data_IF_846400276178
#
_entry.id   IF_846400276178
#
_cell.length_a   1.000
_cell.length_b   1.000
_cell.length_c   1.000
_cell.angle_alpha   90.00
_cell.angle_beta   90.00
_cell.angle_gamma   90.00
#
_symmetry.space_group_name_H-M   'P 1'
#
loop_
_entity.id
_entity.type
_entity.pdbx_description
1 polymer ?
#
# COMPACT_ATOMS: atom_id res chain seq x y z
N UNK A 1 11.52 -46.16 -24.93
CA UNK A 1 12.52 -45.29 -23.89
C UNK A 1 11.95 -43.93 -23.51
N UNK A 2 12.04 -42.88 -25.25
CA UNK A 2 11.44 -41.86 -25.34
C UNK A 2 10.30 -41.17 -24.79
N UNK A 3 9.39 -41.85 -24.97
CA UNK A 3 8.06 -41.95 -23.95
C UNK A 3 7.77 -41.92 -22.29
N UNK A 4 8.65 -42.88 -22.00
CA UNK A 4 8.82 -42.80 -20.55
C UNK A 4 9.29 -41.97 -20.36
N UNK A 5 10.44 -41.36 -20.57
CA UNK A 5 11.30 -40.32 -20.17
C UNK A 5 10.56 -39.06 -19.84
N UNK A 6 9.53 -38.68 -21.20
CA UNK A 6 8.04 -38.00 -21.03
C UNK A 6 7.29 -37.79 -19.74
N UNK A 7 6.99 -38.75 -19.90
CA UNK A 7 5.95 -39.09 -18.81
C UNK A 7 6.49 -39.03 -17.52
N UNK A 8 7.84 -39.21 -17.23
CA UNK A 8 8.30 -39.25 -15.81
C UNK A 8 8.90 -37.48 -15.42
N UNK A 9 8.51 -37.26 -16.33
CA UNK A 9 9.64 -35.54 -16.07
C UNK A 9 7.91 -34.77 -16.53
N UNK A 10 6.82 -34.95 -17.33
CA UNK A 10 5.71 -34.26 -16.82
C UNK A 10 5.23 -34.72 -15.07
N UNK A 11 5.36 -36.15 -14.82
CA UNK A 11 4.37 -35.94 -13.71
C UNK A 11 5.72 -35.62 -12.36
N UNK A 12 6.68 -35.34 -12.79
CA UNK A 12 7.79 -34.27 -11.58
C UNK A 12 7.38 -33.25 -11.82
N UNK A 13 6.73 -33.08 -12.97
CA UNK A 13 6.42 -31.16 -13.27
C UNK A 13 5.36 -30.82 -12.38
N UNK A 14 4.67 -31.98 -12.55
CA UNK A 14 3.32 -31.73 -11.51
C UNK A 14 3.33 -32.35 -10.33
N UNK A 15 3.64 -32.46 -9.72
CA UNK A 15 4.43 -32.54 -8.33
C UNK A 15 4.78 -31.92 -7.80
N UNK A 16 6.16 -31.04 -8.60
CA UNK A 16 6.61 -29.66 -7.85
C UNK A 16 5.71 -28.70 -8.27
N UNK A 17 4.93 -28.28 -8.86
CA UNK A 17 3.81 -27.32 -9.04
C UNK A 17 3.05 -27.26 -7.66
N UNK A 18 2.28 -28.37 -7.31
CA UNK A 18 1.43 -28.86 -6.80
C UNK A 18 1.82 -28.39 -4.79
N UNK A 19 3.60 -28.84 -4.93
CA UNK A 19 3.79 -28.57 -3.35
C UNK A 19 4.09 -26.44 -3.35
N UNK A 20 4.15 -26.23 -4.39
CA UNK A 20 4.80 -24.61 -4.27
C UNK A 20 3.29 -24.17 -4.02
N UNK A 21 2.42 -24.66 -4.67
CA UNK A 21 0.74 -23.90 -4.30
C UNK A 21 0.62 -24.41 -3.03
N UNK A 22 0.62 -25.57 -2.16
CA UNK A 22 0.76 -26.19 -1.45
C UNK A 22 1.36 -25.15 -0.11
N UNK A 23 2.66 -24.78 -0.49
CA UNK A 23 3.34 -23.95 0.53
C UNK A 23 2.71 -22.40 0.33
N UNK A 24 2.19 -21.89 -0.65
CA UNK A 24 1.86 -20.21 -0.71
C UNK A 24 0.42 -20.40 0.31
N UNK A 25 -0.02 -21.37 -0.36
CA UNK A 25 -1.89 -21.27 0.76
C UNK A 25 -1.15 -21.52 2.32
N UNK A 26 -0.20 -22.18 2.48
CA UNK A 26 0.26 -22.68 4.05
C UNK A 26 0.96 -21.51 4.94
N UNK A 27 1.52 -20.34 3.65
CA UNK A 27 1.76 -18.89 4.51
C UNK A 27 0.68 -18.32 4.61
N UNK A 28 -0.09 -18.34 3.44
CA UNK A 28 -1.38 -17.46 3.17
C UNK A 28 -2.20 -17.77 4.97
N UNK A 29 -2.57 -19.02 5.38
CA UNK A 29 -3.26 -19.67 6.49
C UNK A 29 -2.70 -18.95 7.32
N UNK A 30 -1.62 -19.27 7.66
CA UNK A 30 -0.47 -18.82 9.24
C UNK A 30 -0.78 -16.74 9.48
N UNK A 31 -0.34 -16.53 8.19
CA UNK A 31 -0.45 -15.36 8.32
C UNK A 31 -1.88 -14.67 8.30
N UNK A 32 -2.56 -15.02 7.91
CA UNK A 32 -4.59 -14.54 8.48
C UNK A 32 -4.71 -14.93 9.85
N UNK A 33 -4.38 -16.26 10.42
CA UNK A 33 -4.36 -16.26 11.53
C UNK A 33 -3.79 -15.53 12.52
N UNK A 34 -2.71 -15.00 12.11
CA UNK A 34 -1.77 -13.73 13.18
C UNK A 34 -2.37 -12.07 12.64
N UNK A 35 -2.87 -12.39 11.38
CA UNK A 35 -3.89 -11.27 10.78
C UNK A 35 -5.01 -10.83 11.82
N UNK A 36 -6.13 -11.91 11.82
CA UNK A 36 -7.13 -11.86 12.50
C UNK A 36 -7.02 -11.71 14.13
N UNK A 37 -5.81 -12.02 14.76
CA UNK A 37 -5.76 -11.93 15.99
C UNK A 37 -5.07 -10.51 16.23
N UNK A 38 -4.05 -10.05 15.32
CA UNK A 38 -3.61 -8.83 15.67
C UNK A 38 -4.59 -7.83 15.66
N UNK A 39 -5.45 -8.11 14.50
CA UNK A 39 -6.47 -6.85 14.38
C UNK A 39 -7.94 -7.11 14.95
N UNK A 40 -8.07 -8.24 15.41
CA UNK A 40 -9.35 -8.47 16.11
C UNK A 40 -10.52 -9.12 15.13
N UNK A 41 -10.33 -8.68 14.08
CA UNK A 41 -10.84 -8.94 13.04
C UNK A 41 -12.01 -10.05 12.68
N UNK A 42 -12.66 -10.24 12.51
CA UNK A 42 -14.06 -11.06 12.35
C UNK A 42 -13.72 -11.84 10.88
N UNK A 43 -13.59 -11.53 9.92
CA UNK A 43 -13.17 -12.04 8.50
C UNK A 43 -11.79 -11.00 8.05
N UNK A 44 -10.92 -12.37 7.66
CA UNK A 44 -10.08 -11.86 7.00
C UNK A 44 -9.94 -12.65 5.44
N UNK A 45 -9.48 -11.86 4.56
CA UNK A 45 -9.91 -12.41 2.75
C UNK A 45 -8.26 -12.06 2.38
N UNK A 46 -7.52 -12.43 1.70
CA UNK A 46 -6.51 -12.93 0.79
C UNK A 46 -6.42 -12.87 -0.30
N UNK A 47 -5.48 -12.31 -1.05
CA UNK A 47 -5.16 -12.60 -2.59
C UNK A 47 -3.64 -12.19 -2.67
N UNK A 48 -3.26 -13.28 -3.55
CA UNK A 48 -1.84 -13.11 -3.84
C UNK A 48 -1.89 -13.53 -5.00
N UNK A 49 -1.05 -12.50 -5.98
CA UNK A 49 -0.70 -12.73 -7.28
C UNK A 49 0.87 -13.25 -7.05
N UNK A 50 1.35 -14.31 -7.89
CA UNK A 50 2.86 -14.88 -7.47
C UNK A 50 3.23 -15.34 -8.76
N UNK A 51 4.24 -14.59 -9.41
CA UNK A 51 4.93 -14.96 -10.70
C UNK A 51 3.71 -15.99 -11.87
N UNK A 52 2.87 -14.92 -11.69
CA UNK A 52 1.41 -14.61 -12.40
C UNK A 52 0.22 -15.44 -12.00
N UNK A 53 0.72 -16.26 -11.29
CA UNK A 53 -0.51 -17.13 -10.76
C UNK A 53 -1.44 -16.97 -9.34
N UNK A 54 -2.25 -17.04 -9.28
CA UNK A 54 -3.81 -16.30 -8.27
C UNK A 54 -4.07 -17.81 -7.45
N UNK A 55 -3.95 -16.68 -6.06
CA UNK A 55 -4.30 -17.28 -4.49
C UNK A 55 -5.43 -16.93 -3.84
N UNK A 56 -6.22 -17.68 -4.21
CA UNK A 56 -7.35 -16.46 -2.71
C UNK A 56 -7.80 -17.23 -2.12
N UNK A 57 -7.90 -16.63 -0.41
CA UNK A 57 -8.31 -17.21 1.06
C UNK A 57 -8.93 -16.74 1.74
N UNK A 58 -10.28 -17.03 2.61
CA UNK A 58 -10.92 -16.39 3.07
C UNK A 58 -11.15 -16.85 4.50
N UNK A 59 -11.27 -16.49 5.31
CA UNK A 59 -11.29 -17.11 7.29
C UNK A 59 -12.02 -15.50 8.35
N UNK A 60 -12.78 -16.92 8.57
CA UNK A 60 -13.68 -16.68 9.73
C UNK A 60 -15.26 -16.33 8.95
N UNK A 61 -16.01 -15.37 9.86
CA UNK A 61 -17.21 -15.22 9.13
C UNK A 61 -17.93 -13.42 9.28
N UNK A 62 -18.08 -13.16 8.14
CA UNK A 62 -18.61 -11.61 8.19
C UNK A 62 -18.92 -11.27 9.99
N UNK A 63 -20.06 -12.01 10.13
CA UNK A 63 -20.52 -11.13 11.01
C UNK A 63 -20.59 -11.91 12.34
N UNK A 64 -19.84 -12.17 13.59
CA UNK A 64 -19.51 -13.22 14.54
C UNK A 64 -20.55 -14.14 14.69
N UNK A 65 -20.93 -15.10 15.01
CA UNK A 65 -21.79 -16.53 15.32
C UNK A 65 -23.05 -16.33 14.46
N UNK A 66 -22.55 -16.24 13.71
CA UNK A 66 -24.28 -16.44 12.09
C UNK A 66 -23.63 -17.06 11.04
N UNK A 67 -22.56 -17.26 11.14
CA UNK A 67 -22.08 -18.68 10.17
C UNK A 67 -21.90 -18.49 8.65
N UNK A 68 -21.89 -16.71 8.46
CA UNK A 68 -22.20 -16.54 6.81
C UNK A 68 -20.59 -15.92 6.72
N UNK A 69 -19.64 -17.12 6.12
CA UNK A 69 -18.42 -16.93 5.80
C UNK A 69 -17.94 -15.98 4.58
N UNK A 70 -16.80 -15.28 4.83
CA UNK A 70 -16.53 -15.11 3.57
C UNK A 70 -15.71 -15.67 2.47
N UNK A 71 -16.13 -15.26 1.25
CA UNK A 71 -15.64 -16.45 -0.35
C UNK A 71 -15.63 -15.22 -1.04
N UNK A 72 -15.01 -15.84 -2.16
CA UNK A 72 -14.53 -15.15 -3.58
C UNK A 72 -15.77 -13.96 -3.78
N UNK A 73 -17.21 -14.66 -3.92
CA UNK A 73 -17.93 -13.68 -4.22
C UNK A 73 -18.69 -12.50 -2.71
N UNK A 74 -17.76 -12.28 -2.02
CA UNK A 74 -18.31 -11.51 -0.79
C UNK A 74 -17.51 -10.14 -1.12
N UNK A 75 -18.72 -9.20 -1.63
CA UNK A 75 -18.45 -7.87 -1.66
C UNK A 75 -17.88 -7.00 -0.59
N UNK A 76 -16.48 -6.48 -0.39
CA UNK A 76 -16.21 -5.55 0.37
C UNK A 76 -15.86 -3.91 -0.24
N UNK A 77 -15.91 -3.29 1.04
CA UNK A 77 -15.45 -1.94 0.69
C UNK A 77 -14.13 -1.50 0.36
N UNK A 78 -13.54 -1.07 -0.15
CA UNK A 78 -11.97 -0.89 -0.54
C UNK A 78 -11.33 0.20 -0.28
N UNK A 79 -12.60 1.28 0.25
CA UNK A 79 -12.06 2.44 0.45
C UNK A 79 -10.72 3.25 -0.31
N UNK A 80 -9.95 3.50 0.23
CA UNK A 80 -8.42 4.37 0.02
C UNK A 80 -7.78 4.25 -1.46
N UNK A 81 -8.04 2.12 -1.58
CA UNK A 81 -7.42 1.40 -2.79
C UNK A 81 -8.31 2.29 -3.99
N UNK A 82 -9.48 2.77 -4.03
CA UNK A 82 -9.98 3.16 -5.24
C UNK A 82 -9.67 4.11 -5.76
N UNK A 83 -8.35 4.91 -4.93
CA UNK A 83 -7.77 6.37 -5.07
C UNK A 83 -6.47 5.13 -6.56
N UNK A 84 -6.37 4.74 -6.59
CA UNK A 84 -5.33 4.02 -7.56
C UNK A 84 -5.72 3.74 -8.61
N UNK A 85 -7.17 3.81 -9.10
CA UNK A 85 -8.23 3.60 -10.17
C UNK A 85 -8.16 4.96 -10.48
N UNK A 86 -8.38 5.99 -9.58
CA UNK A 86 -8.31 7.66 -10.29
C UNK A 86 -7.07 7.84 -10.85
N UNK A 87 -6.26 7.65 -9.92
CA UNK A 87 -4.30 7.68 -10.55
C UNK A 87 -4.29 7.18 -11.49
N UNK A 88 -4.35 5.66 -12.57
CA UNK A 88 -4.07 5.30 -13.75
C UNK A 88 -5.40 6.13 -15.08
N UNK A 89 -6.31 6.66 -14.16
CA UNK A 89 -7.20 7.28 -15.02
C UNK A 89 -6.62 8.73 -15.37
N UNK A 90 -5.87 9.07 -14.65
CA UNK A 90 -5.53 10.80 -14.52
C UNK A 90 -3.75 10.12 -15.24
N UNK A 91 -3.11 9.16 -14.92
CA UNK A 91 -2.11 8.34 -15.59
C UNK A 91 -2.51 8.13 -17.18
N UNK A 92 -3.43 7.87 -17.35
CA UNK A 92 -4.17 7.33 -18.99
C UNK A 92 -4.39 9.11 -19.73
N UNK A 93 -5.23 10.03 -19.21
CA UNK A 93 -4.99 11.02 -19.57
C UNK A 93 -4.10 11.61 -20.06
N UNK A 94 -2.79 11.64 -19.21
CA UNK A 94 -0.87 12.42 -19.19
C UNK A 94 -0.88 11.98 -20.42
N UNK A 95 -0.64 10.43 -20.81
CA UNK A 95 -0.26 9.49 -21.79
C UNK A 95 -0.99 9.73 -22.93
N UNK A 96 -2.40 10.08 -23.34
CA UNK A 96 -3.24 10.36 -24.04
C UNK A 96 -3.11 12.27 -24.38
N UNK A 97 -2.09 13.05 -23.69
CA UNK A 97 -1.70 14.07 -23.82
C UNK A 97 -3.10 15.42 -23.72
N UNK A 98 -4.18 14.55 -22.88
CA UNK A 98 -5.51 15.19 -22.56
C UNK A 98 -5.09 16.07 -21.66
N UNK A 99 -4.26 16.10 -20.43
CA UNK A 99 -3.48 16.77 -19.49
C UNK A 99 -2.03 16.86 -18.90
N UNK A 100 -1.25 17.88 -18.67
CA UNK A 100 0.18 17.50 -18.27
C UNK A 100 0.31 17.87 -16.63
N UNK A 101 1.20 16.97 -16.48
CA UNK A 101 1.33 17.18 -14.64
C UNK A 101 1.70 18.79 -14.33
N UNK A 102 2.49 19.24 -15.21
CA UNK A 102 2.33 20.72 -15.22
C UNK A 102 1.63 21.84 -15.32
N UNK A 103 0.34 21.56 -15.75
CA UNK A 103 -1.15 22.14 -15.98
C UNK A 103 -1.40 22.58 -14.40
N UNK A 104 -1.78 23.66 -14.72
CA UNK A 104 -2.41 24.02 -13.73
C UNK A 104 -4.44 23.35 -13.72
N UNK A 105 -4.70 23.15 -12.42
CA UNK A 105 -6.01 22.64 -12.48
C UNK A 105 -6.83 23.00 -12.81
N UNK A 106 -7.30 24.48 -12.84
CA UNK A 106 -8.17 25.48 -13.32
C UNK A 106 -8.72 25.41 -14.64
N UNK A 107 -7.92 24.87 -15.24
CA UNK A 107 -8.08 24.67 -16.99
C UNK A 107 -8.89 23.50 -17.14
N UNK A 108 -9.20 22.44 -16.58
CA UNK A 108 -9.86 21.53 -16.93
C UNK A 108 -11.57 21.32 -15.49
N UNK A 109 -11.58 22.89 -15.17
CA UNK A 109 -12.90 22.87 -14.38
C UNK A 109 -13.77 23.89 -15.23
N UNK A 110 -14.99 23.36 -14.71
CA UNK A 110 -16.08 24.61 -15.90
C UNK A 110 -16.28 25.54 -14.55
N UNK A 111 -16.32 26.72 -14.95
CA UNK A 111 -16.90 27.46 -13.72
C UNK A 111 -15.19 28.86 -13.16
N UNK A 112 -15.30 29.09 -12.69
CA UNK A 112 -14.15 30.41 -12.14
C UNK A 112 -14.07 30.04 -10.54
N UNK A 113 -12.48 29.49 -10.63
CA UNK A 113 -11.96 29.28 -9.51
C UNK A 113 -10.68 29.88 -9.15
N UNK A 114 -10.58 31.40 -9.13
CA UNK A 114 -9.31 31.99 -8.54
C UNK A 114 -9.30 31.83 -7.55
N UNK A 115 -9.74 31.31 -6.45
CA UNK A 115 -9.22 30.63 -5.20
C UNK A 115 -8.31 29.48 -5.02
N UNK A 116 -8.23 28.66 -6.21
CA UNK A 116 -7.10 27.70 -6.20
C UNK A 116 -5.75 27.81 -6.75
N UNK A 117 -5.34 28.84 -6.27
CA UNK A 117 -3.83 29.42 -6.01
C UNK A 117 -3.49 30.00 -4.88
N UNK A 118 -2.41 30.22 -4.39
CA UNK A 118 -1.47 31.11 -3.34
C UNK A 118 -0.69 31.77 -4.05
N UNK A 119 -1.23 33.26 -3.64
CA UNK A 119 -0.37 34.56 -3.98
C UNK A 119 0.14 33.97 -5.36
N UNK A 120 -0.45 33.77 -6.12
CA UNK A 120 -0.32 33.54 -8.34
C UNK A 120 0.17 32.46 -8.34
N UNK A 121 0.33 31.54 -7.37
CA UNK A 121 0.89 29.99 -7.65
C UNK A 121 0.00 29.12 -7.67
N UNK A 122 -0.88 28.68 -8.92
CA UNK A 122 -1.84 27.51 -9.03
C UNK A 122 -0.82 26.24 -8.10
N UNK A 123 -2.65 25.55 -7.72
CA UNK A 123 -2.74 24.13 -8.10
C UNK A 123 -1.94 23.24 -9.27
N UNK A 124 -0.99 22.61 -9.53
CA UNK A 124 -1.17 21.97 -10.37
C UNK A 124 -1.42 20.99 -10.46
N UNK A 125 -1.57 19.55 -11.76
CA UNK A 125 -2.32 18.71 -11.46
C UNK A 125 -0.89 17.49 -10.80
N UNK A 126 0.00 17.64 -11.45
CA UNK A 126 0.99 16.84 -9.89
C UNK A 126 1.01 17.26 -8.41
N UNK A 127 0.73 18.39 -7.71
CA UNK A 127 0.30 18.84 -6.79
C UNK A 127 -0.77 17.63 -6.40
N UNK A 128 -1.89 17.62 -6.96
CA UNK A 128 -3.23 16.96 -6.72
C UNK A 128 -2.56 15.42 -6.74
N UNK A 129 -2.36 14.73 -7.57
CA UNK A 129 -1.70 13.63 -7.27
C UNK A 129 -0.91 13.26 -6.44
N UNK A 130 0.10 13.85 -5.70
CA UNK A 130 0.75 13.97 -5.19
C UNK A 130 0.36 14.24 -3.75
N UNK A 131 -1.13 14.73 -3.39
CA UNK A 131 -1.18 15.27 -2.00
C UNK A 131 -0.26 16.54 -1.68
N UNK A 132 0.10 17.53 -2.61
CA UNK A 132 0.31 18.60 -1.98
C UNK A 132 -0.10 19.86 -2.45
N UNK A 133 -1.31 19.72 -2.16
CA UNK A 133 -2.24 21.02 -2.58
C UNK A 133 -2.37 22.26 -2.04
N UNK A 134 -2.30 22.21 -0.86
CA UNK A 134 -2.37 22.59 0.73
C UNK A 134 -4.35 22.52 1.06
N UNK A 135 -4.75 22.11 0.23
CA UNK A 135 -6.32 22.43 0.41
C UNK A 135 -6.70 21.31 1.53
N UNK A 136 -8.28 22.11 2.39
CA UNK A 136 -8.66 21.32 2.97
C UNK A 136 -8.68 19.66 3.05
N UNK A 137 -8.65 18.98 3.88
CA UNK A 137 -9.10 17.59 3.93
C UNK A 137 -10.36 17.01 2.66
N UNK A 138 -11.62 17.29 3.32
CA UNK A 138 -12.62 17.06 2.99
C UNK A 138 -13.91 18.17 2.79
N UNK A 139 -14.83 17.69 1.51
CA UNK A 139 -15.94 18.81 1.67
C UNK A 139 -17.25 17.94 1.50
N UNK A 140 -17.98 18.41 2.19
CA UNK A 140 -18.18 19.47 3.04
C UNK A 140 -17.18 19.37 4.74
N UNK A 141 -17.12 20.31 4.70
CA UNK A 141 -15.61 20.46 5.66
C UNK A 141 -16.25 19.66 7.05
N UNK A 142 -15.11 18.38 7.46
CA UNK A 142 -15.76 18.17 8.52
C UNK A 142 -14.52 18.26 9.68
N UNK A 143 -13.70 19.74 9.45
CA UNK A 143 -12.84 19.93 10.50
C UNK A 143 -13.35 19.43 12.36
N UNK A 144 -14.18 20.42 12.50
CA UNK A 144 -15.05 20.23 13.57
C UNK A 144 -15.02 18.96 14.12
N UNK A 145 -16.01 18.07 13.51
CA UNK A 145 -15.93 16.83 13.98
C UNK A 145 -14.70 15.85 14.10
N UNK A 146 -13.28 16.34 13.55
CA UNK A 146 -12.08 15.34 13.37
C UNK A 146 -11.54 16.38 14.86
N UNK A 147 -11.77 17.47 15.32
CA UNK A 147 -10.96 17.62 16.26
C UNK A 147 -12.00 17.00 17.74
N UNK A 148 -12.78 16.49 17.69
CA UNK A 148 -13.58 15.63 18.74
C UNK A 148 -13.94 14.00 18.41
N UNK A 149 -13.34 13.64 17.65
CA UNK A 149 -12.99 12.01 17.79
C UNK A 149 -13.59 11.44 18.64
N UNK A 150 -14.99 10.54 18.42
CA UNK A 150 -15.64 9.69 19.12
C UNK A 150 -16.20 8.44 18.58
N UNK A 151 -16.15 6.88 19.07
CA UNK A 151 -16.72 6.10 18.48
C UNK A 151 -17.94 6.61 17.33
N UNK A 152 -19.02 7.24 17.69
CA UNK A 152 -19.96 8.40 17.07
C UNK A 152 -19.46 8.47 15.96
N UNK A 153 -18.13 9.62 15.62
CA UNK A 153 -17.92 10.23 14.74
C UNK A 153 -18.12 9.79 13.16
N UNK A 154 -17.89 8.43 13.02
CA UNK A 154 -18.19 7.61 11.37
C UNK A 154 -19.38 7.80 11.43
N UNK A 155 -20.83 7.40 12.08
CA UNK A 155 -22.31 7.89 12.52
C UNK A 155 -22.46 9.48 11.70
N UNK A 156 -21.66 10.15 12.40
CA UNK A 156 -21.64 11.78 12.34
C UNK A 156 -21.53 12.09 10.87
N UNK A 157 -20.57 11.59 10.53
CA UNK A 157 -19.76 11.72 9.10
C UNK A 157 -20.70 11.55 7.93
N UNK A 158 -21.49 10.57 8.50
CA UNK A 158 -22.15 9.84 6.73
C UNK A 158 -23.69 10.84 6.83
N UNK A 159 -24.22 11.22 8.25
CA UNK A 159 -24.74 12.37 8.35
C UNK A 159 -24.86 13.99 7.94
N UNK A 160 -23.83 14.13 8.08
CA UNK A 160 -23.27 14.73 7.34
C UNK A 160 -22.95 15.17 5.69
N UNK A 161 -22.55 14.23 5.38
CA UNK A 161 -22.57 13.73 4.16
C UNK A 161 -23.73 13.47 3.13
N UNK A 162 -25.06 13.26 4.39
CA UNK A 162 -26.40 12.87 3.66
C UNK A 162 -27.09 14.11 2.42
N UNK A 163 -27.38 14.25 1.60
CA UNK A 163 -27.60 15.07 0.18
C UNK A 163 -26.51 16.10 -0.11
N UNK A 164 -25.29 16.03 0.06
CA UNK A 164 -24.53 16.59 0.04
C UNK A 164 -24.40 16.00 -1.52
N UNK A 165 -24.41 16.90 -2.25
CA UNK A 165 -24.67 17.02 -3.76
C UNK A 165 -23.08 17.24 -5.06
N UNK A 166 -22.27 16.97 -6.02
CA UNK A 166 -22.06 17.37 -6.66
C UNK A 166 -21.84 19.09 -7.08
N UNK A 167 -23.56 20.08 -6.91
CA UNK A 167 -22.84 20.94 -6.96
C UNK A 167 -22.95 21.62 -5.70
N UNK A 168 -23.53 21.10 -4.89
CA UNK A 168 -23.04 21.83 -3.17
C UNK A 168 -21.36 21.64 -3.60
N UNK A 169 -20.62 20.83 -3.99
CA UNK A 169 -19.45 20.59 -3.88
C UNK A 169 -18.51 21.67 -4.69
N UNK A 170 -19.27 22.00 -6.01
CA UNK A 170 -18.27 22.86 -6.84
C UNK A 170 -18.39 23.93 -5.76
N UNK A 171 -19.78 24.25 -5.25
CA UNK A 171 -20.15 25.76 -5.01
C UNK A 171 -19.30 25.52 -3.89
N UNK A 172 -19.07 24.66 -2.65
CA UNK A 172 -17.39 24.85 -2.36
C UNK A 172 -16.84 24.64 -2.04
N UNK A 173 -16.59 24.51 -3.14
CA UNK A 173 -14.84 24.30 -3.79
C UNK A 173 -14.45 25.43 -4.43
N UNK A 174 -15.43 26.39 -4.58
CA UNK A 174 -15.14 27.82 -5.48
C UNK A 174 -14.72 29.01 -4.00
N UNK A 175 -15.12 28.17 -2.89
CA UNK A 175 -14.78 29.31 -1.38
C UNK A 175 -13.06 28.50 -0.51
N UNK A 176 -12.87 27.65 -1.42
CA UNK A 176 -11.83 27.33 -0.11
C UNK A 176 -10.12 28.10 -0.18
N UNK A 177 -10.15 27.87 0.50
CA UNK A 177 -8.62 28.79 1.01
C UNK A 177 -7.14 27.62 1.20
N UNK A 178 -6.46 27.82 0.47
CA UNK A 178 -5.28 26.90 0.30
C UNK A 178 -4.64 27.21 1.75
N UNK A 179 -3.72 27.03 2.25
CA UNK A 179 -3.47 26.92 4.03
C UNK A 179 -1.91 27.37 3.35
N UNK A 180 -1.26 27.03 2.07
CA UNK A 180 -0.09 27.72 1.77
C UNK A 180 0.14 27.27 0.44
N UNK A 181 1.39 27.82 -0.31
CA UNK A 181 1.68 27.28 -1.42
C UNK A 181 1.66 25.44 -1.56
N UNK A 182 0.97 25.55 -3.00
CA UNK A 182 1.19 24.27 -2.98
C UNK A 182 2.25 23.57 -4.14
N UNK A 183 3.01 22.43 -3.40
CA UNK A 183 3.68 21.66 -3.81
C UNK A 183 4.94 21.69 -2.52
N UNK A 184 4.69 22.00 -1.73
CA UNK A 184 5.52 22.31 -0.23
C UNK A 184 5.45 21.37 0.36
N UNK A 185 4.21 20.70 0.63
CA UNK A 185 4.21 19.60 1.96
C UNK A 185 2.68 18.59 1.52
N UNK A 186 3.29 17.70 1.84
CA UNK A 186 2.18 16.49 1.66
C UNK A 186 0.82 16.81 2.55
N UNK A 187 -0.11 17.20 2.39
CA UNK A 187 -1.47 16.91 3.17
C UNK A 187 -2.16 15.95 2.60
N UNK A 188 -2.72 14.64 3.09
CA UNK A 188 -3.67 14.16 2.48
C UNK A 188 -4.91 15.21 2.37
N UNK A 189 -6.11 14.74 1.45
CA UNK A 189 -7.19 15.84 0.86
C UNK A 189 -8.16 14.59 0.21
N UNK A 190 -9.11 14.20 0.06
CA UNK A 190 -10.21 13.47 -0.45
C UNK A 190 -10.64 14.19 -0.91
N UNK A 191 -10.94 15.99 -0.97
CA UNK A 191 -11.16 17.12 -1.78
C UNK A 191 -10.06 17.04 -3.13
N UNK A 192 -9.21 16.41 -2.81
CA UNK A 192 -8.51 16.70 -4.02
C UNK A 192 -8.42 15.21 -4.95
N UNK A 193 -9.24 14.04 -4.34
CA UNK A 193 -9.50 13.00 -5.38
C UNK A 193 -11.23 13.62 -5.99
N UNK A 194 -11.87 14.21 -5.00
CA UNK A 194 -13.44 14.28 -5.79
C UNK A 194 -13.20 15.36 -6.88
N UNK A 195 -12.22 16.43 -6.69
CA UNK A 195 -11.59 17.48 -7.92
C UNK A 195 -11.06 16.62 -9.18
N UNK A 196 -10.26 15.40 -8.86
CA UNK A 196 -10.17 14.59 -9.54
C UNK A 196 -10.91 14.04 -10.65
N UNK A 197 -11.62 13.44 -9.98
CA UNK A 197 -13.33 12.96 -10.74
C UNK A 197 -14.00 13.67 -11.43
N UNK A 198 -14.08 15.29 -10.84
CA UNK A 198 -14.91 16.73 -11.52
C UNK A 198 -14.07 16.59 -13.01
N UNK A 199 -12.43 16.94 -12.76
CA UNK A 199 -11.56 16.64 -13.82
C UNK A 199 -11.43 16.23 -14.49
N UNK A 200 -11.68 14.71 -14.74
CA UNK A 200 -11.69 13.36 -15.67
C UNK A 200 -13.58 13.54 -16.03
N UNK A 201 -14.32 14.00 -15.47
CA UNK A 201 -15.44 13.62 -16.26
C UNK A 201 -15.39 15.04 -17.36
N UNK A 202 -14.66 15.95 -16.75
CA UNK A 202 -14.91 17.15 -17.67
C UNK A 202 -13.88 17.29 -18.99
N UNK A 203 -13.15 16.30 -18.82
CA UNK A 203 -11.64 15.83 -19.95
C UNK A 203 -12.74 15.28 -21.11
N UNK A 204 -12.94 13.73 -20.14
CA UNK A 204 -13.48 12.97 -21.06
C UNK A 204 -15.03 13.00 -21.53
N UNK A 205 -15.94 14.22 -20.67
CA UNK A 205 -17.42 13.97 -21.50
C UNK A 205 -17.82 12.84 -20.94
N UNK A 206 -17.71 12.05 -19.80
CA UNK A 206 -18.07 10.76 -19.55
C UNK A 206 -18.51 11.03 -17.97
N UNK A 207 -18.98 10.21 -17.73
CA UNK A 207 -19.14 9.72 -16.00
C UNK A 207 -17.62 9.45 -15.20
N UNK A 208 -17.56 9.86 -13.98
CA UNK A 208 -16.74 9.04 -13.44
C UNK A 208 -16.92 7.03 -13.20
N UNK A 209 -17.82 6.74 -13.17
CA UNK A 209 -17.99 5.91 -13.18
C UNK A 209 -18.04 4.93 -14.43
N UNK A 210 -18.40 5.62 -15.30
CA UNK A 210 -18.40 5.18 -16.83
C UNK A 210 -17.05 5.15 -17.29
N UNK A 211 -15.89 5.88 -16.97
CA UNK A 211 -14.86 5.74 -16.90
C UNK A 211 -13.59 4.58 -16.43
N UNK A 212 -14.18 4.30 -15.04
CA UNK A 212 -13.86 3.31 -14.27
C UNK A 212 -14.45 2.30 -14.96
N UNK A 213 -15.36 1.90 -15.29
CA UNK A 213 -15.99 0.78 -15.99
C UNK A 213 -15.11 0.17 -17.47
N UNK A 214 -15.33 1.35 -18.31
CA UNK A 214 -14.52 1.35 -19.99
C UNK A 214 -13.13 1.03 -19.75
N UNK A 215 -12.22 1.95 -18.91
CA UNK A 215 -10.87 2.06 -18.69
C UNK A 215 -10.12 0.86 -17.91
N UNK A 216 -11.09 0.67 -16.84
CA UNK A 216 -10.39 -0.67 -15.84
C UNK A 216 -10.93 -1.62 -15.61
N UNK A 217 -12.42 -1.63 -15.10
CA UNK A 217 -12.42 -2.83 -14.90
C UNK A 217 -13.24 -3.89 -15.40
N UNK A 218 -13.38 -3.62 -16.94
CA UNK A 218 -13.95 -4.15 -18.05
C UNK A 218 -13.12 -4.60 -18.65
N UNK A 219 -11.83 -3.56 -19.12
CA UNK A 219 -10.44 -4.74 -19.60
C UNK A 219 -9.60 -5.47 -18.46
N UNK A 220 -9.93 -5.26 -17.34
CA UNK A 220 -9.14 -6.46 -16.72
C UNK A 220 -10.36 -7.77 -16.33
N UNK A 221 -11.69 -7.50 -16.39
CA UNK A 221 -12.68 -8.49 -16.32
C UNK A 221 -12.76 -8.37 -14.79
N UNK A 222 -12.60 -6.93 -13.58
CA UNK A 222 -13.08 -6.80 -12.67
C UNK A 222 -14.49 -6.80 -12.76
N UNK A 223 -15.68 -7.88 -12.99
CA UNK A 223 -17.07 -7.59 -12.93
C UNK A 223 -17.91 -7.91 -11.58
N UNK A 224 -16.97 -7.44 -10.21
CA UNK A 224 -17.60 -7.73 -9.11
C UNK A 224 -16.99 -6.84 -7.83
N UNK A 225 -16.69 -5.01 -9.32
CA UNK A 225 -15.71 -4.40 -8.80
C UNK A 225 -17.12 -3.33 -9.47
N UNK A 226 -17.43 -2.38 -7.88
CA UNK A 226 -18.71 -1.50 -8.43
C UNK A 226 -18.74 -0.25 -7.69
N UNK A 227 -18.89 0.87 -7.75
CA UNK A 227 -19.63 2.28 -7.17
C UNK A 227 -20.92 1.78 -6.42
N UNK A 228 -21.66 1.36 -7.31
CA UNK A 228 -22.92 0.83 -6.73
C UNK A 228 -23.37 -0.53 -6.71
N UNK A 229 -24.26 -1.25 -5.85
CA UNK A 229 -24.51 -2.23 -5.93
C UNK A 229 -25.74 -2.70 -6.01
N UNK A 230 -26.21 -3.70 -7.21
CA UNK A 230 -27.78 -4.23 -7.44
C UNK A 230 -28.48 -4.66 -5.97
N UNK A 231 -29.75 -4.83 -5.92
CA UNK A 231 -30.86 -4.82 -4.43
C UNK A 231 -30.00 -6.20 -4.03
N UNK A 232 -29.86 -6.93 -5.04
CA UNK A 232 -29.61 -8.22 -4.15
C UNK A 232 -27.89 -8.33 -3.99
N UNK A 233 -26.94 -7.63 -4.47
CA UNK A 233 -25.84 -7.79 -3.88
C UNK A 233 -25.67 -6.84 -2.75
N UNK A 234 -25.37 -7.20 -1.33
CA UNK A 234 -24.73 -7.10 -0.01
C UNK A 234 -23.45 -7.08 0.00
N UNK A 235 -22.74 -5.40 0.38
CA UNK A 235 -21.80 -6.09 1.20
C UNK A 235 -20.89 -6.23 2.29
N UNK A 236 -19.90 -6.99 2.53
CA UNK A 236 -19.75 -7.40 3.71
C UNK A 236 -20.34 -5.93 4.97
N UNK A 237 -20.51 -6.43 6.36
CA UNK A 237 -20.50 -5.84 7.41
C UNK A 237 -19.15 -5.24 8.22
N UNK A 238 -19.05 -4.44 8.00
CA UNK A 238 -17.90 -3.41 8.70
C UNK A 238 -17.81 -3.36 10.28
N UNK A 239 -17.18 -3.61 10.99
CA UNK A 239 -17.06 -2.89 12.41
C UNK A 239 -16.13 -2.26 12.93
N UNK A 240 -15.85 -1.19 14.06
CA UNK A 240 -15.29 -1.02 14.76
C UNK A 240 -14.65 -1.93 16.00
N UNK A 241 -13.85 -1.62 16.67
CA UNK A 241 -12.62 -2.54 17.07
C UNK A 241 -13.31 -2.61 17.95
N UNK A 242 -14.12 -1.83 18.94
CA UNK A 242 -15.30 -2.82 19.83
C UNK A 242 -16.18 -3.20 19.41
N UNK A 243 -16.23 -3.90 18.32
CA UNK A 243 -17.41 -4.60 17.73
C UNK A 243 -18.53 -4.08 17.47
N UNK A 244 -18.66 -2.69 17.25
CA UNK A 244 -19.79 -1.79 16.93
C UNK A 244 -19.95 -2.14 15.43
N UNK A 245 -20.94 -2.50 14.94
CA UNK A 245 -21.56 -2.54 13.67
C UNK A 245 -21.39 -0.96 13.07
N UNK A 246 -20.51 -0.62 12.06
CA UNK A 246 -20.41 0.39 11.30
C UNK A 246 -21.21 0.98 10.46
N UNK A 247 -21.66 2.32 10.37
CA UNK A 247 -22.22 2.61 8.73
C UNK A 247 -21.52 2.26 7.72
N UNK A 248 -22.46 1.78 6.82
CA UNK A 248 -21.86 2.13 4.84
C UNK A 248 -21.97 3.02 4.83
N UNK A 249 -20.24 3.25 4.24
CA UNK A 249 -19.79 5.06 3.52
C UNK A 249 -21.16 5.12 2.23
N UNK A 250 -21.82 6.32 2.36
CA UNK A 250 -22.47 6.38 1.15
C UNK A 250 -21.90 8.22 0.66
N UNK A 251 -21.96 8.27 -0.81
CA UNK A 251 -21.69 9.86 -1.29
C UNK A 251 -22.46 9.74 -2.48
N UNK A 252 -22.77 11.05 -2.82
CA UNK A 252 -23.36 11.46 -3.74
C UNK A 252 -22.20 11.99 -5.04
N UNK A 253 -21.05 12.62 -4.33
CA UNK A 253 -19.94 12.77 -5.62
C UNK A 253 -19.65 11.53 -6.00
N UNK A 254 -18.54 12.06 -6.89
CA UNK A 254 -18.01 10.72 -7.52
C UNK A 254 -17.76 9.57 -6.96
N UNK A 255 -17.05 9.81 -5.69
CA UNK A 255 -16.49 8.42 -5.30
C UNK A 255 -15.23 8.26 -5.32
N UNK A 256 -14.65 9.04 -6.04
CA UNK A 256 -12.78 9.07 -6.31
C UNK A 256 -12.15 8.70 -5.10
N UNK A 257 -12.66 9.40 -3.73
CA UNK A 257 -12.02 9.48 -2.66
C UNK A 257 -12.10 7.77 -2.14
N UNK A 258 -12.71 7.05 -2.91
CA UNK A 258 -12.97 5.68 -2.48
C UNK A 258 -14.26 5.09 -1.50
N UNK A 259 -15.41 6.39 -0.96
CA UNK A 259 -16.33 5.91 -0.31
C UNK A 259 -17.48 5.43 -0.64
N UNK A 260 -17.32 5.25 -1.96
CA UNK A 260 -18.34 3.98 -3.00
C UNK A 260 -17.81 2.50 -3.36
N UNK A 261 -16.31 2.89 -3.50
CA UNK A 261 -16.40 1.37 -4.43
C UNK A 261 -16.46 0.37 -3.60
N UNK A 262 -16.85 -0.76 -4.04
CA UNK A 262 -17.32 -2.31 -3.44
C UNK A 262 -16.02 -3.26 -4.61
N UNK A 263 -15.07 -4.38 -4.16
CA UNK A 263 -15.10 -5.07 -5.29
C UNK A 263 -14.71 -6.78 -3.90
N UNK A 264 -14.47 -7.35 -4.92
CA UNK A 264 -14.15 -8.51 -4.46
C UNK A 264 -12.51 -9.12 -4.25
N UNK A 265 -11.59 -10.26 -3.52
CA UNK A 265 -10.43 -10.08 -3.17
C UNK A 265 -10.10 -11.29 -4.87
N UNK A 266 -10.94 -11.81 -5.61
CA UNK A 266 -10.69 -12.12 -6.63
C UNK A 266 -10.83 -11.08 -8.02
N UNK A 267 -11.32 -10.41 -7.50
CA UNK A 267 -11.11 -8.65 -8.76
C UNK A 267 -9.54 -8.00 -7.99
N UNK A 268 -9.29 -8.15 -7.22
CA UNK A 268 -8.44 -7.08 -7.08
C UNK A 268 -6.84 -7.98 -7.14
N UNK A 269 -7.33 -9.22 -7.22
CA UNK A 269 -5.41 -9.77 -7.75
C UNK A 269 -6.10 -9.50 -9.27
N UNK A 270 -6.75 -9.52 -10.00
CA UNK A 270 -6.94 -9.05 -10.92
C UNK A 270 -6.08 -7.84 -11.40
N UNK A 271 -6.22 -6.32 -10.67
CA UNK A 271 -6.18 -5.16 -10.59
C UNK A 271 -4.22 -5.27 -9.80
N UNK A 272 -3.67 -6.16 -8.75
CA UNK A 272 -2.62 -6.77 -8.81
C UNK A 272 -1.61 -6.80 -9.89
N UNK A 273 -2.12 -7.64 -11.07
CA UNK A 273 -1.68 -8.21 -12.32
C UNK A 273 -1.35 -6.97 -12.87
N UNK A 274 -2.51 -5.72 -13.05
CA UNK A 274 -1.92 -4.93 -14.01
C UNK A 274 -1.15 -3.75 -13.15
N UNK A 275 -0.67 -3.84 -12.03
CA UNK A 275 0.42 -3.05 -11.45
C UNK A 275 1.14 -3.45 -11.32
N UNK A 276 1.38 -4.84 -11.86
CA UNK A 276 2.66 -5.59 -12.02
C UNK A 276 2.98 -5.55 -13.39
N UNK A 277 2.78 -5.21 -13.93
CA UNK A 277 2.59 -5.23 -15.64
C UNK A 277 3.62 -4.52 -15.96
N UNK A 278 4.55 -4.70 -16.39
CA UNK A 278 5.93 -3.57 -16.37
C UNK A 278 6.08 -3.01 -17.91
N UNK A 279 4.93 -3.74 -18.91
CA UNK A 279 4.86 -3.55 -20.29
C UNK A 279 3.27 -2.56 -20.22
N UNK A 280 2.71 -2.13 -19.04
CA UNK A 280 1.69 -1.42 -18.91
C UNK A 280 2.41 -0.18 -18.57
N UNK A 281 1.96 0.88 -19.84
CA UNK A 281 2.59 2.02 -20.15
C UNK A 281 0.92 3.56 -18.36
N UNK A 282 0.11 2.63 -18.54
CA UNK A 282 -0.50 3.31 -17.40
C UNK A 282 -0.03 2.99 -15.75
N UNK A 283 0.25 1.76 -15.74
CA UNK A 283 0.57 1.23 -14.74
C UNK A 283 2.26 2.00 -14.32
N UNK A 284 2.88 1.98 -15.21
CA UNK A 284 4.28 2.58 -15.29
C UNK A 284 4.05 3.36 -14.65
N UNK A 285 3.03 4.65 -15.61
CA UNK A 285 2.92 6.56 -15.57
C UNK A 285 2.27 6.33 -13.57
N UNK A 286 1.25 5.48 -13.39
CA UNK A 286 0.96 5.89 -12.20
C UNK A 286 1.68 5.90 -11.20
N UNK A 287 2.87 5.01 -11.02
CA UNK A 287 3.50 4.78 -10.31
C UNK A 287 5.05 5.81 -10.53
N UNK A 288 5.28 6.54 -11.30
CA UNK A 288 6.50 7.28 -11.29
C UNK A 288 6.38 7.92 -10.02
N UNK A 289 8.20 8.47 -10.58
CA UNK A 289 8.62 8.98 -9.02
C UNK A 289 8.57 10.60 -9.81
N UNK A 290 7.38 11.22 -9.74
CA UNK A 290 7.19 12.35 -10.37
C UNK A 290 8.38 13.19 -9.31
N UNK A 291 8.62 13.53 -8.09
CA UNK A 291 9.31 14.22 -7.71
C UNK A 291 11.45 13.78 -7.46
N UNK A 292 11.08 12.84 -8.37
CA UNK A 292 12.78 12.27 -8.32
C UNK A 292 12.92 12.32 -7.02
N UNK A 293 12.80 11.95 -5.93
CA UNK A 293 13.12 11.70 -4.96
C UNK A 293 14.04 10.88 -4.93
N UNK A 294 15.17 10.72 -3.95
CA UNK A 294 16.49 9.49 -4.05
C UNK A 294 15.47 8.65 -2.53
N UNK A 295 14.40 8.87 -2.05
CA UNK A 295 14.05 8.10 -0.84
C UNK A 295 13.00 7.30 -1.35
N UNK A 296 11.89 7.50 -0.50
CA UNK A 296 10.79 7.62 -0.91
C UNK A 296 9.77 8.70 -1.78
N UNK A 297 8.45 8.36 -2.55
CA UNK A 297 7.37 9.12 -3.02
C UNK A 297 6.25 8.25 -3.58
N UNK A 298 5.50 9.26 -3.77
CA UNK A 298 3.79 9.06 -3.92
C UNK A 298 3.42 8.18 -5.18
N UNK A 299 3.60 8.70 -6.07
CA UNK A 299 3.32 8.48 -7.25
C UNK A 299 1.96 8.89 -7.59
N UNK A 300 0.87 8.02 -8.32
CA UNK A 300 -0.23 8.83 -8.50
C UNK A 300 -1.45 8.13 -7.14
N UNK A 301 -1.43 9.51 -6.22
CA UNK A 301 -2.35 8.43 -5.11
C UNK A 301 -1.86 7.45 -4.12
N UNK A 302 -0.51 6.58 -4.39
CA UNK A 302 -0.05 6.05 -3.82
C UNK A 302 0.37 6.08 -2.60
N UNK A 303 0.24 5.72 -1.39
CA UNK A 303 0.31 6.06 0.24
C UNK A 303 1.96 6.37 0.20
N UNK A 304 2.95 4.83 -0.25
CA UNK A 304 4.02 5.24 -0.81
C UNK A 304 4.38 4.19 -1.55
N UNK A 305 5.72 4.29 -2.57
CA UNK A 305 6.66 3.54 -3.07
C UNK A 305 8.24 3.80 -2.65
N UNK A 306 9.20 3.02 -2.41
CA UNK A 306 10.03 2.49 -1.67
C UNK A 306 10.99 1.31 -1.72
N UNK A 307 12.30 1.87 -1.53
CA UNK A 307 13.46 0.52 -1.86
C UNK A 307 13.38 -0.52 -0.47
N UNK A 308 13.61 -1.64 -0.53
CA UNK A 308 13.98 -2.54 0.68
C UNK A 308 14.61 -3.65 0.33
N UNK A 309 14.81 -4.44 1.17
CA UNK A 309 15.00 -6.37 1.16
C UNK A 309 14.40 -6.62 0.00
N UNK A 310 13.66 -6.70 -0.12
CA UNK A 310 12.76 -7.13 -1.03
C UNK A 310 12.56 -6.31 -2.53
N UNK A 311 13.53 -4.98 -2.57
CA UNK A 311 13.23 -4.42 -4.09
C UNK A 311 12.65 -3.35 -3.89
N UNK A 312 12.06 -2.78 -5.25
CA UNK A 312 10.83 -1.90 -4.97
C UNK A 312 9.82 -2.03 -4.30
N UNK A 313 9.54 -1.77 -3.50
CA UNK A 313 7.60 -1.98 -2.87
C UNK A 313 6.83 -0.33 -3.41
N UNK A 314 5.52 -0.52 -3.75
CA UNK A 314 4.63 -0.17 -3.51
C UNK A 314 3.08 -0.49 -3.01
N UNK A 315 2.64 0.60 -1.82
CA UNK A 315 1.56 0.30 -1.28
C UNK A 315 0.34 1.41 -1.15
N UNK A 316 -1.15 1.30 -1.39
CA UNK A 316 -1.61 1.54 -0.75
C UNK A 316 -2.77 1.10 0.53
N UNK A 317 -3.06 1.63 0.95
CA UNK A 317 -4.16 1.42 2.35
C UNK A 317 -5.60 2.31 1.88
N UNK A 318 -6.51 1.15 2.55
CA UNK A 318 -7.54 1.72 2.31
C UNK A 318 -8.63 1.35 3.47
N UNK A 319 -9.00 2.60 4.34
CA UNK A 319 -9.89 2.52 5.58
C UNK A 319 -11.04 3.04 5.35
N UNK A 320 -11.78 2.28 5.59
CA UNK A 320 -13.67 2.68 5.59
C UNK A 320 -14.01 2.45 6.79
N UNK A 321 -15.34 3.06 7.46
CA UNK A 321 -15.74 2.96 9.14
C UNK A 321 -15.83 1.61 9.97
N UNK A 322 -15.53 0.09 9.04
CA UNK A 322 -15.31 -1.10 9.63
C UNK A 322 -14.84 -2.05 8.64
N UNK A 323 -14.34 -1.77 7.81
CA UNK A 323 -13.06 -2.00 6.68
C UNK A 323 -12.13 -1.56 6.54
N UNK A 324 -10.70 -2.52 6.75
CA UNK A 324 -9.66 -2.28 6.07
C UNK A 324 -8.99 -3.15 5.00
N UNK A 325 -8.24 -2.54 4.11
CA UNK A 325 -7.67 -3.21 2.39
C UNK A 325 -6.23 -2.67 2.57
N UNK A 326 -5.56 -3.93 2.14
CA UNK A 326 -3.92 -3.16 2.16
C UNK A 326 -4.17 -4.01 0.51
N UNK A 327 -3.50 -3.02 -0.11
CA UNK A 327 -2.77 -3.82 -0.97
C UNK A 327 -1.38 -3.02 -1.96
N UNK A 328 -0.64 -4.05 -2.01
CA UNK A 328 1.13 -4.12 -2.49
C UNK A 328 1.80 -4.94 -3.44
N UNK A 329 2.38 -4.24 -4.28
CA UNK A 329 3.20 -4.52 -5.44
C UNK A 329 4.38 -4.70 -4.84
N UNK A 330 5.03 -6.10 -5.40
CA UNK A 330 6.63 -6.03 -5.40
C UNK A 330 7.20 -6.35 -6.63
N UNK A 331 7.29 -5.48 -7.57
CA UNK A 331 7.44 -5.59 -9.13
C UNK A 331 8.39 -6.64 -9.29
N UNK A 332 9.85 -6.02 -8.78
CA UNK A 332 11.17 -7.36 -9.06
C UNK A 332 11.00 -8.57 -8.49
N UNK A 333 9.94 -9.32 -7.52
CA UNK A 333 9.62 -10.22 -7.35
C UNK A 333 9.04 -10.78 -7.89
N UNK A 334 7.42 -10.13 -8.59
CA UNK A 334 6.59 -10.56 -9.35
C UNK A 334 5.14 -10.77 -8.51
N UNK A 335 5.45 -10.37 -7.61
CA UNK A 335 4.35 -10.21 -6.46
C UNK A 335 3.49 -9.23 -5.74
N UNK A 336 2.05 -9.88 -5.94
CA UNK A 336 1.28 -8.62 -5.60
C UNK A 336 0.46 -9.19 -4.06
N UNK A 337 0.38 -8.36 -3.38
CA UNK A 337 -0.63 -9.12 -1.90
C UNK A 337 -1.87 -7.77 -1.78
N UNK A 338 -3.27 -8.67 -1.68
CA UNK A 338 -4.14 -7.56 -1.16
C UNK A 338 -4.76 -8.54 0.10
N UNK A 339 -5.52 -7.29 1.03
CA UNK A 339 -5.73 -8.61 2.15
C UNK A 339 -6.75 -7.10 2.43
N UNK A 340 -8.22 -7.91 2.70
CA UNK A 340 -9.35 -6.99 3.45
C UNK A 340 -9.84 -7.74 4.79
N UNK A 341 -9.59 -6.94 5.38
CA UNK A 341 -10.31 -6.92 7.02
C UNK A 341 -11.63 -6.43 7.31
N UNK A 342 -12.80 -6.86 7.99
CA UNK A 342 -13.73 -5.98 8.28
C UNK A 342 -13.77 -5.70 9.59
N UNK A 343 -12.97 -5.42 9.98
CA UNK A 343 -12.30 -4.66 11.42
C UNK A 343 -11.75 -2.80 11.04
N UNK A 344 -11.81 -2.00 11.92
CA UNK A 344 -11.14 -0.46 11.99
C UNK A 344 -10.74 -0.20 13.26
N UNK A 345 -9.35 -0.23 13.75
CA UNK A 345 -8.91 0.04 14.99
C UNK A 345 -7.74 0.43 14.80
N UNK A 346 -6.59 0.87 15.76
CA UNK A 346 -5.46 1.71 15.62
C UNK A 346 -4.85 0.64 15.67
N UNK A 347 -4.39 -0.18 15.40
CA UNK A 347 -3.32 -1.58 14.77
C UNK A 347 -3.43 -2.23 13.80
N UNK A 348 -4.87 -2.04 13.27
CA UNK A 348 -5.44 -2.60 12.19
C UNK A 348 -4.23 -2.48 10.92
N UNK A 349 -3.98 -1.11 10.68
CA UNK A 349 -2.99 -0.75 9.87
C UNK A 349 -1.31 -1.49 9.90
N UNK A 350 -1.10 -1.38 10.72
CA UNK A 350 0.49 -2.10 11.35
C UNK A 350 0.38 -3.75 11.52
N UNK A 351 -1.13 -4.01 11.51
CA UNK A 351 -1.43 -5.54 11.17
C UNK A 351 -0.75 -6.01 9.90
N UNK A 352 -1.54 -5.27 8.93
CA UNK A 352 -1.71 -5.34 7.64
C UNK A 352 -0.41 -5.44 6.89
N UNK A 353 0.12 -4.01 7.77
CA UNK A 353 1.75 -3.43 6.98
C UNK A 353 2.54 -5.00 6.99
N UNK A 354 2.75 -5.52 8.29
CA UNK A 354 3.84 -6.29 9.22
C UNK A 354 3.15 -7.39 8.25
N UNK A 355 1.99 -8.06 8.25
CA UNK A 355 1.59 -9.60 7.77
C UNK A 355 1.96 -9.35 6.15
N UNK A 356 1.91 -8.17 5.47
CA UNK A 356 2.02 -8.37 4.48
C UNK A 356 3.61 -8.46 3.73
N UNK A 357 4.69 -7.70 4.90
CA UNK A 357 5.68 -8.46 4.85
C UNK A 357 6.43 -9.76 5.40
N UNK A 358 5.63 -10.14 6.05
CA UNK A 358 5.90 -11.47 6.91
C UNK A 358 5.51 -11.95 5.51
N UNK A 359 4.46 -12.26 5.09
CA UNK A 359 3.59 -12.94 4.13
C UNK A 359 4.38 -13.56 2.83
N UNK A 360 5.00 -11.65 2.28
CA UNK A 360 6.10 -12.08 1.15
C UNK A 360 7.62 -12.26 1.56
N UNK A 361 7.90 -12.67 2.45
CA UNK A 361 8.89 -13.18 3.40
C UNK A 361 8.34 -14.51 3.25
N UNK A 362 7.92 -15.20 3.69
CA UNK A 362 7.07 -16.82 3.78
C UNK A 362 7.35 -17.13 2.28
N UNK A 363 7.24 -16.71 1.03
CA UNK A 363 7.01 -17.00 -0.05
C UNK A 363 8.52 -17.00 -0.67
N UNK A 364 8.97 -16.31 -0.76
CA UNK A 364 10.46 -16.22 -0.95
C UNK A 364 11.41 -16.75 -0.09
N UNK A 365 11.11 -17.62 0.74
CA UNK A 365 12.52 -17.92 1.70
C UNK A 365 12.41 -19.57 1.01
N UNK A 366 13.84 -19.35 -0.08
CA UNK A 366 14.10 -20.52 -0.67
C UNK A 366 15.31 -21.34 0.37
N UNK A 367 15.51 -20.70 1.49
CA UNK A 367 16.50 -21.27 2.34
C UNK A 367 15.88 -22.49 3.55
N UNK A 368 16.54 -22.95 3.90
CA UNK A 368 16.48 -24.71 5.15
C UNK A 368 16.14 -23.47 5.83
N UNK A 369 14.82 -23.56 6.09
CA UNK A 369 14.41 -22.53 7.44
C UNK A 369 14.94 -23.05 8.74
N UNK A 370 15.55 -24.44 8.59
CA UNK A 370 16.22 -24.66 10.24
C UNK A 370 17.55 -24.12 10.49
N UNK A 371 18.53 -23.24 9.27
CA UNK A 371 19.58 -23.42 9.21
C UNK A 371 19.26 -21.75 10.12
N UNK A 372 19.37 -21.51 11.30
CA UNK A 372 19.67 -20.31 11.49
C UNK A 372 21.32 -19.34 11.79
N UNK A 373 21.38 -18.46 11.71
CA UNK A 373 22.84 -17.47 11.68
C UNK A 373 22.79 -16.52 12.19
N UNK A 374 24.04 -16.01 12.53
CA UNK A 374 23.99 -14.47 12.56
C UNK A 374 24.17 -13.53 12.12
N UNK A 375 23.10 -12.79 11.78
CA UNK A 375 22.85 -11.58 10.40
C UNK A 375 23.40 -9.62 11.32
N UNK A 376 23.90 -9.38 9.90
CA UNK A 376 24.35 -7.94 10.22
C UNK A 376 25.44 -7.59 10.86
N UNK A 377 26.38 -8.50 11.40
CA UNK A 377 27.59 -7.87 11.84
C UNK A 377 28.60 -9.41 12.42
N UNK A 378 29.93 -8.90 12.13
CA UNK A 378 30.85 -9.54 12.68
C UNK A 378 31.88 -8.67 13.47
N UNK A 379 32.90 -9.54 14.38
CA UNK A 379 33.90 -8.34 15.16
C UNK A 379 35.27 -8.63 14.13
N UNK A 380 36.06 -7.67 13.85
CA UNK A 380 37.14 -7.95 13.08
C UNK A 380 38.16 -7.13 13.67
N UNK A 381 39.15 -7.67 14.23
CA UNK A 381 40.04 -6.82 15.17
C UNK A 381 39.22 -6.22 16.33
N UNK A 382 39.75 -4.76 15.91
CA UNK A 382 38.87 -3.87 16.81
C UNK A 382 37.88 -2.93 16.04
N UNK A 383 37.32 -3.90 14.88
CA UNK A 383 36.14 -3.29 14.65
C UNK A 383 34.55 -4.45 14.47
N UNK A 384 33.55 -3.70 14.82
CA UNK A 384 32.46 -4.52 14.51
C UNK A 384 32.18 -3.62 13.16
N UNK A 385 32.02 -5.04 12.46
CA UNK A 385 31.51 -4.73 10.63
C UNK A 385 30.49 -5.10 10.45
N UNK A 386 29.56 -4.04 10.54
CA UNK A 386 28.32 -4.12 9.73
C UNK A 386 28.07 -4.43 8.26
N UNK A 387 27.32 -5.59 7.95
CA UNK A 387 27.47 -5.79 6.40
C UNK A 387 26.23 -6.53 5.83
N UNK A 388 25.76 -6.18 5.23
CA UNK A 388 24.20 -6.38 3.94
C UNK A 388 24.59 -6.81 2.93
N UNK A 389 24.06 -7.77 2.27
CA UNK A 389 23.95 -7.88 0.54
C UNK A 389 22.60 -7.96 0.06
N UNK A 390 22.38 -7.38 -0.69
CA UNK A 390 21.25 -7.20 -1.24
C UNK A 390 20.91 -8.42 -2.41
N UNK A 391 19.96 -9.44 -2.45
CA UNK A 391 19.58 -10.28 -3.27
C UNK A 391 19.96 -10.08 -4.90
N UNK A 392 20.83 -10.75 -5.05
CA UNK A 392 21.31 -10.65 -6.82
C UNK A 392 20.38 -10.84 -7.59
N UNK A 393 19.36 -10.93 -7.74
CA UNK A 393 18.10 -10.90 -8.82
C UNK A 393 16.96 -9.63 -8.42
N UNK A 394 17.16 -8.76 -7.54
CA UNK A 394 16.94 -7.53 -7.42
C UNK A 394 18.04 -6.61 -7.78
N UNK A 395 17.29 -5.11 -8.15
CA UNK A 395 18.31 -4.07 -8.53
C UNK A 395 18.68 -3.00 -7.62
N UNK A 396 19.93 -3.71 -6.62
CA UNK A 396 20.78 -2.97 -5.84
C UNK A 396 20.76 -1.39 -6.23
N UNK A 397 20.85 -1.16 -7.54
CA UNK A 397 20.88 0.73 -8.12
C UNK A 397 19.97 1.07 -7.71
N UNK A 398 18.89 0.88 -7.25
CA UNK A 398 17.61 1.35 -6.37
C UNK A 398 17.89 2.37 -5.26
N UNK A 399 19.16 1.61 -5.03
CA UNK A 399 19.41 1.60 -3.35
C UNK A 399 20.53 2.99 -3.76
N UNK A 400 20.20 4.39 -3.26
CA UNK A 400 20.93 5.30 -3.35
C UNK A 400 21.91 5.59 -2.05
N UNK A 401 21.10 5.39 -0.80
CA UNK A 401 21.75 5.18 0.55
C UNK A 401 21.61 4.22 1.29
N UNK A 402 22.49 3.98 2.15
CA UNK A 402 21.87 2.64 2.91
C UNK A 402 22.75 3.03 4.70
N UNK A 403 21.96 2.39 5.91
CA UNK A 403 22.45 3.55 7.24
C UNK A 403 22.18 1.67 7.66
N UNK A 404 23.23 1.56 9.15
CA UNK A 404 22.88 1.10 10.21
C UNK A 404 21.99 2.08 11.30
N UNK A 405 20.44 1.99 11.90
CA UNK A 405 19.88 2.23 12.71
C UNK A 405 19.66 1.47 13.77
N UNK A 406 20.44 1.67 15.10
CA UNK A 406 20.26 1.08 16.48
C UNK A 406 19.83 1.71 17.32
N UNK A 407 20.13 0.85 18.84
CA UNK A 407 20.03 2.02 20.02
C UNK A 407 21.20 2.59 20.23
N UNK A 408 22.38 2.40 19.99
CA UNK A 408 23.60 3.40 20.24
C UNK A 408 23.44 4.37 19.11
N UNK A 409 22.86 4.45 17.98
CA UNK A 409 22.32 5.94 17.70
C UNK A 409 21.35 6.31 17.44
N UNK A 410 20.16 6.12 18.57
CA UNK A 410 18.98 6.63 18.97
C UNK A 410 18.07 6.06 17.93
N UNK A 411 18.35 5.08 16.50
CA UNK A 411 17.51 4.81 15.48
C UNK A 411 17.42 6.08 14.35
N UNK A 412 18.18 7.03 14.40
CA UNK A 412 18.66 7.80 13.29
C UNK A 412 19.49 7.39 12.26
N UNK A 413 18.47 7.26 11.17
CA UNK A 413 19.38 6.42 9.75
C UNK A 413 20.02 7.82 9.02
N UNK A 414 19.99 9.03 9.48
CA UNK A 414 20.77 10.30 8.63
C UNK A 414 21.88 10.35 9.79
N UNK A 415 22.32 9.33 10.51
CA UNK A 415 23.61 9.72 11.29
C UNK A 415 24.46 9.60 10.55
N UNK A 416 25.50 10.96 10.42
CA UNK A 416 26.83 10.21 9.12
C UNK A 416 27.63 9.30 9.65
N UNK A 417 27.95 8.92 10.97
CA UNK A 417 28.76 7.60 11.30
C UNK A 417 28.60 6.66 11.03
N UNK A 418 26.96 6.75 10.69
CA UNK A 418 26.84 5.18 11.02
C UNK A 418 25.92 4.85 9.16
N UNK A 419 26.59 5.27 8.08
CA UNK A 419 26.13 5.48 6.94
C UNK A 419 27.00 4.31 5.85
N UNK A 420 26.49 3.38 5.47
CA UNK A 420 27.25 1.97 4.94
C UNK A 420 27.50 2.52 3.49
N UNK A 421 28.76 1.95 3.20
CA UNK A 421 29.78 2.35 1.49
C UNK A 421 29.41 1.10 0.82
N UNK A 422 29.12 1.00 -0.60
CA UNK A 422 29.01 0.37 -1.11
C UNK A 422 30.09 -0.18 -1.90
N UNK A 423 30.10 -1.73 -1.30
CA UNK A 423 31.71 -2.73 -1.77
C UNK A 423 31.82 -3.11 -2.97
N UNK A 424 30.73 -3.56 -3.52
CA UNK A 424 30.53 -4.43 -4.88
C UNK A 424 28.79 -4.02 -5.47
N UNK A 425 28.53 -4.63 -6.37
CA UNK A 425 27.27 -4.54 -7.06
C UNK A 425 26.19 -4.55 -6.24
N UNK A 426 26.54 -5.85 -5.19
CA UNK A 426 25.06 -6.16 -3.90
C UNK A 426 25.37 -5.84 -2.72
N UNK A 427 26.68 -5.72 -2.53
CA UNK A 427 26.86 -5.48 -0.70
C UNK A 427 27.75 -4.55 -0.27
N UNK A 428 27.02 -3.89 0.77
CA UNK A 428 27.46 -2.59 1.74
C UNK A 428 27.88 -2.91 2.60
N UNK A 429 28.93 -2.13 3.34
CA UNK A 429 29.84 -2.61 4.60
C UNK A 429 29.89 -1.08 5.58
N UNK A 430 29.64 -1.25 6.85
CA UNK A 430 30.28 -0.12 7.59
C UNK A 430 31.16 -0.71 8.91
N UNK A 431 32.20 -0.25 9.01
CA UNK A 431 33.39 -0.81 10.00
C UNK A 431 32.58 0.39 11.23
N UNK A 432 32.79 0.07 12.06
CA UNK A 432 32.56 0.64 13.53
C UNK A 432 33.79 0.38 14.69
N UNK A 433 34.82 1.45 15.05
CA UNK A 433 35.53 1.09 16.11
C UNK A 433 34.54 0.27 17.43
N UNK A 434 35.34 -1.06 18.00
CA UNK A 434 34.50 -1.42 19.31
C UNK A 434 34.37 -0.75 20.50
N UNK A 435 35.30 0.36 20.27
CA UNK A 435 35.25 1.57 21.31
C UNK A 435 34.10 2.10 21.56
N UNK A 436 33.07 2.28 20.43
CA UNK A 436 32.04 2.99 20.40
C UNK A 436 31.29 2.09 21.33
N UNK A 437 31.51 0.95 21.70
CA UNK A 437 30.12 0.19 22.51
C UNK A 437 30.74 -0.09 23.78
N UNK A 438 29.97 -0.30 24.45
CA UNK A 438 30.16 -1.02 26.27
C UNK A 438 30.44 -2.64 25.58
N UNK A 439 31.39 -3.07 26.34
CA UNK A 439 31.63 -4.89 26.85
C UNK A 439 30.32 -4.99 27.51
N UNK A 440 30.14 -6.33 27.08
CA UNK A 440 29.11 -7.46 27.98
C UNK A 440 27.59 -6.91 27.30
N UNK A 441 27.56 -5.43 26.29
CA UNK A 441 26.54 -4.82 26.40
C UNK A 441 25.14 -5.28 24.76
N UNK A 442 24.35 -5.86 25.23
CA UNK A 442 23.39 -5.93 23.74
C UNK A 442 22.93 -4.44 22.98
N UNK A 443 22.65 -4.27 21.87
CA UNK A 443 22.24 -2.86 20.75
C UNK A 443 21.27 -4.05 20.10
N UNK A 444 20.08 -3.12 19.89
CA UNK A 444 19.17 -3.63 18.89
C UNK A 444 18.92 -2.96 17.22
N UNK A 445 19.35 -3.20 16.17
CA UNK A 445 19.51 -2.43 14.84
C UNK A 445 19.11 -3.62 14.04
N UNK A 446 18.33 -2.16 12.78
CA UNK A 446 18.25 -2.53 11.63
C UNK A 446 18.90 -1.84 10.05
N UNK A 447 19.12 -2.14 9.16
CA UNK A 447 19.41 -1.43 8.12
C UNK A 447 18.22 -0.50 6.97
N UNK A 448 19.26 0.36 6.65
CA UNK A 448 17.32 1.53 6.60
C UNK A 448 18.22 1.55 4.67
N UNK A 449 17.48 0.81 3.91
CA UNK A 449 17.20 1.94 2.76
C UNK A 449 17.07 3.47 2.43
N UNK A 450 17.75 3.88 1.30
CA UNK A 450 16.91 5.42 0.90
C UNK A 450 16.74 6.14 1.91
N UNK A 451 16.70 6.26 3.20
CA UNK A 451 16.31 6.97 4.77
C UNK A 451 14.98 6.31 5.24
N UNK A 452 13.72 5.74 4.18
CA UNK A 452 12.79 5.25 4.30
C UNK A 452 12.23 3.49 4.23
N UNK A 453 13.57 2.98 4.13
CA UNK A 453 12.76 1.75 3.86
C UNK A 453 13.31 0.55 5.22
N UNK A 454 12.70 0.55 5.96
CA UNK A 454 13.62 -0.74 7.19
C UNK A 454 13.82 -1.95 6.89
N UNK A 455 14.56 -2.69 6.61
CA UNK A 455 14.65 -3.88 6.51
C UNK A 455 13.39 -4.52 7.64
N UNK A 456 12.53 -5.56 7.31
CA UNK A 456 12.58 -6.43 8.08
C UNK A 456 13.44 -7.82 7.91
N UNK A 457 13.56 -8.27 9.55
CA UNK A 457 14.63 -9.15 9.63
C UNK A 457 14.06 -10.49 9.23
N UNK A 458 15.02 -10.83 8.85
CA UNK A 458 15.20 -12.42 8.46
C UNK A 458 14.46 -13.25 9.20
N UNK A 459 13.83 -14.61 9.34
CA UNK A 459 12.92 -15.25 10.11
C UNK A 459 14.58 -16.18 10.00
N UNK A 460 15.51 -16.75 9.31
CA UNK A 460 16.60 -17.35 9.80
C UNK A 460 17.68 -16.61 10.52
N UNK A 461 17.41 -15.87 10.77
CA UNK A 461 18.37 -14.75 12.11
C UNK A 461 17.90 -15.55 13.14
N UNK A 462 19.18 -15.81 13.76
CA UNK A 462 19.40 -16.66 15.24
C UNK A 462 19.85 -15.00 15.99
N UNK A 463 20.42 -14.13 15.90
CA UNK A 463 20.58 -13.10 16.67
C UNK A 463 19.55 -11.94 16.35
N UNK A 464 18.16 -11.92 17.21
CA UNK A 464 16.77 -11.17 17.37
C UNK A 464 16.93 -11.11 18.59
N UNK A 465 15.99 -9.70 18.82
CA UNK A 465 15.50 -9.10 20.02
C UNK A 465 14.28 -10.44 20.58
N UNK A 466 13.72 -10.74 19.87
CA UNK A 466 12.03 -11.54 19.83
C UNK A 466 11.05 -10.45 20.41
N UNK A 467 11.42 -8.99 20.13
CA UNK A 467 10.43 -7.60 20.09
C UNK A 467 9.00 -8.51 19.35
N UNK A 468 8.53 -7.59 19.20
CA UNK A 468 7.59 -7.33 18.08
C UNK A 468 7.99 -6.89 16.49
N UNK A 469 8.79 -5.70 16.98
CA UNK A 469 9.32 -5.20 15.63
C UNK A 469 10.66 -6.22 14.90
N UNK A 470 10.67 -7.24 15.50
CA UNK A 470 12.27 -8.35 15.75
C UNK A 470 13.01 -7.76 15.61
N UNK A 471 13.83 -7.06 16.30
CA UNK A 471 14.91 -6.30 15.55
C UNK A 471 16.22 -7.47 15.45
N UNK A 472 17.48 -6.66 14.74
CA UNK A 472 18.82 -7.91 15.17
C UNK A 472 19.41 -7.45 16.45
N UNK A 473 20.20 -8.30 16.72
CA UNK A 473 21.06 -7.93 17.88
C UNK A 473 22.44 -8.31 17.43
N UNK A 474 23.06 -7.38 18.60
CA UNK A 474 24.31 -7.49 18.46
C UNK A 474 25.18 -7.28 20.05
N UNK A 475 26.04 -8.23 20.33
CA UNK A 475 26.53 -8.03 21.76
C UNK A 475 28.20 -8.14 21.82
N UNK A 476 28.85 -7.53 22.63
CA UNK A 476 30.60 -7.52 22.07
C UNK A 476 30.96 -7.86 23.33
#
# INVERSE_FOLDING_TARGET
MKNILFFVFALAFVKHSAQSDQNVYAAMDANAKNLAQKSGAYSVSMGILKDGKVYTRHFGELDKGKGNKADDTTYFAIASVTKLFTGQLLAQAVLEGKISLDDDVRKYLKGSYPNLEYNGVPIKIKNLISYETALPRNLPNDDELRKKMTDDTPFLYEKLNEGYTKDDFKKDLATVKLSMEPGKEYKYSNLSLEMSGLILENIYGKSYETLLKENIFSKLGMDHTKLELEKNEVQANGYHINYRLMPVSKSNLWGSGGSKTKSTIGDMVKFLKEELDVKNKVAQESQRNISNSKEAWYGYFWDQNFINEKGKVGFKHGGSYGTNTWFAIYPELNIGVCMIVNINGPETFNALYNTSADLVGDLISTSDKNKKEVYGYTVKGNNVVFSYTHPKNLDASLINTMAVAGSFNDWNPENKEYQMTKKDKNRFELAVPVSRFEKGKTYSFKFVFNKEGWMTTPKSASNTDGTENNNLIMTL
#
